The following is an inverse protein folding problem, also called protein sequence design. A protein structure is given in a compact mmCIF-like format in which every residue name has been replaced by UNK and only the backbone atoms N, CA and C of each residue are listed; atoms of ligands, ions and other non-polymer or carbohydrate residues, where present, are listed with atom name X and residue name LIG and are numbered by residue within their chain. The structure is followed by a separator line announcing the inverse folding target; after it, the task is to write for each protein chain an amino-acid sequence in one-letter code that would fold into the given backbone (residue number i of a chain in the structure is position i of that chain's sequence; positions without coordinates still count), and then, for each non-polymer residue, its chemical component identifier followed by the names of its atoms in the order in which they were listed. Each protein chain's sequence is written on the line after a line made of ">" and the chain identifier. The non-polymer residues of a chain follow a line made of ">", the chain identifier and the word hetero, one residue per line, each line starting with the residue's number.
data_IF_428910582740
#
_entry.id   IF_428910582740
#
_cell.length_a   1.000
_cell.length_b   1.000
_cell.length_c   1.000
_cell.angle_alpha   90.00
_cell.angle_beta   90.00
_cell.angle_gamma   90.00
#
_symmetry.space_group_name_H-M   'P 1'
#
loop_
_entity.id
_entity.type
_entity.pdbx_description
1 polymer ?
#
# COMPACT_ATOMS: atom_id res chain seq x y z
N UNK A 1 -31.99 -22.39 25.49
CA UNK A 1 -30.84 -21.58 25.90
C UNK A 1 -31.05 -21.21 24.06
N UNK A 2 -31.21 -20.10 23.99
CA UNK A 2 -31.35 -19.40 22.77
C UNK A 2 -30.14 -18.34 22.45
N UNK A 3 -29.32 -18.99 21.60
CA UNK A 3 -27.96 -17.97 21.53
C UNK A 3 -28.35 -17.09 20.12
N UNK A 4 -28.65 -16.32 21.10
CA UNK A 4 -28.79 -14.98 19.97
C UNK A 4 -27.97 -14.81 19.01
N UNK A 5 -27.61 -14.95 17.82
CA UNK A 5 -26.44 -14.48 16.59
C UNK A 5 -27.04 -13.22 16.32
N UNK A 6 -26.43 -12.45 17.44
CA UNK A 6 -26.01 -10.58 16.73
C UNK A 6 -25.66 -10.51 15.38
N UNK A 7 -26.39 -10.39 14.24
CA UNK A 7 -25.75 -10.55 13.46
C UNK A 7 -25.58 -8.85 13.19
N UNK A 8 -23.96 -8.52 13.36
CA UNK A 8 -23.77 -7.24 13.38
C UNK A 8 -23.84 -6.75 11.55
N UNK A 9 -25.12 -6.20 11.31
CA UNK A 9 -25.06 -4.96 10.39
C UNK A 9 -23.85 -4.29 10.25
N UNK A 10 -22.42 -4.62 9.55
CA UNK A 10 -21.32 -3.70 9.33
C UNK A 10 -22.77 -2.74 8.16
N UNK A 11 -23.12 -1.18 8.34
CA UNK A 11 -23.33 -0.48 7.50
C UNK A 11 -22.25 -0.23 6.88
N UNK A 12 -21.52 -0.63 5.32
CA UNK A 12 -20.82 -0.63 4.93
C UNK A 12 -20.93 0.65 3.66
N UNK A 13 -21.13 1.63 4.05
CA UNK A 13 -20.72 3.18 3.90
C UNK A 13 -19.95 3.37 3.56
N UNK A 14 -19.21 3.10 2.09
CA UNK A 14 -17.42 2.91 1.62
C UNK A 14 -17.23 3.95 1.81
N UNK A 15 -16.55 4.70 2.95
CA UNK A 15 -15.58 5.75 3.42
C UNK A 15 -14.36 5.83 2.44
N UNK A 16 -14.71 6.31 1.02
CA UNK A 16 -14.04 6.45 0.07
C UNK A 16 -12.88 7.19 0.22
N UNK A 17 -11.18 6.49 0.89
CA UNK A 17 -9.97 7.34 1.15
C UNK A 17 -9.83 8.03 -0.13
N UNK A 18 -9.62 9.26 0.35
CA UNK A 18 -9.35 9.94 -1.25
C UNK A 18 -8.14 10.85 -0.37
N UNK A 19 -6.81 10.77 -1.52
CA UNK A 19 -5.79 11.65 -0.37
C UNK A 19 -5.57 12.55 -1.92
N UNK A 20 -4.84 13.39 -1.59
CA UNK A 20 -4.19 14.82 -2.72
C UNK A 20 -3.11 14.68 -3.28
N UNK A 21 -3.19 14.02 -4.79
CA UNK A 21 -1.68 14.52 -5.82
C UNK A 21 -0.44 15.06 -5.25
N UNK A 22 -1.35 16.37 -4.68
CA UNK A 22 -0.10 17.58 -3.88
C UNK A 22 -0.63 17.37 -2.72
N UNK A 23 1.24 17.50 -1.42
CA UNK A 23 0.82 17.77 -0.01
C UNK A 23 2.24 18.62 0.17
N UNK A 24 1.85 19.56 1.44
CA UNK A 24 3.06 20.15 1.83
C UNK A 24 3.64 19.52 2.68
N UNK A 25 4.35 18.86 3.05
CA UNK A 25 5.20 18.36 4.45
C UNK A 25 6.70 18.28 4.42
N UNK A 26 6.91 18.14 5.65
CA UNK A 26 8.48 18.09 5.90
C UNK A 26 9.13 17.40 5.68
N UNK A 27 10.37 17.82 4.06
CA UNK A 27 11.52 17.41 3.59
C UNK A 27 12.73 17.39 4.86
N UNK A 28 12.91 16.12 5.15
CA UNK A 28 14.54 15.44 5.54
C UNK A 28 15.80 16.01 5.20
N UNK A 29 15.89 16.35 4.17
CA UNK A 29 17.22 16.49 2.99
C UNK A 29 17.00 18.37 3.51
N UNK A 30 16.49 18.99 3.95
CA UNK A 30 16.42 20.55 3.33
C UNK A 30 15.66 21.06 5.02
N UNK A 31 15.46 20.05 5.97
CA UNK A 31 14.77 20.22 7.30
C UNK A 31 13.42 21.77 6.91
N UNK A 32 13.08 21.88 6.17
CA UNK A 32 12.01 22.90 5.70
C UNK A 32 10.50 22.04 5.06
N UNK A 33 9.66 22.31 5.57
CA UNK A 33 7.98 22.25 4.74
C UNK A 33 8.02 22.48 3.45
N UNK A 34 7.82 21.74 2.26
CA UNK A 34 8.24 21.98 1.26
C UNK A 34 6.75 21.12 0.10
N UNK A 35 6.52 21.37 -0.92
CA UNK A 35 5.26 20.51 -1.90
C UNK A 35 5.82 19.20 -1.76
N UNK A 36 5.57 18.15 -1.85
CA UNK A 36 5.39 17.05 -1.91
C UNK A 36 4.55 16.21 -3.51
N UNK A 37 5.34 15.66 -4.41
CA UNK A 37 4.04 14.71 -5.61
C UNK A 37 3.98 13.97 -4.84
N UNK A 38 2.65 13.41 -4.44
CA UNK A 38 2.32 11.81 -3.83
C UNK A 38 1.84 10.82 -4.43
N UNK A 39 2.56 9.94 -4.83
CA UNK A 39 2.30 8.80 -5.76
C UNK A 39 1.92 7.30 -4.93
N UNK A 40 1.26 6.61 -5.22
CA UNK A 40 1.33 4.96 -4.78
C UNK A 40 2.17 4.14 -4.67
N UNK A 41 2.93 3.84 -3.65
CA UNK A 41 3.97 2.82 -4.20
C UNK A 41 3.10 1.48 -4.79
N UNK A 42 4.09 0.94 -5.87
CA UNK A 42 3.71 -0.36 -6.61
C UNK A 42 5.28 -1.09 -6.16
N UNK A 43 4.82 -2.39 -5.63
CA UNK A 43 5.95 -3.30 -5.74
C UNK A 43 6.75 -3.50 -7.05
N UNK A 44 8.02 -3.27 -6.87
CA UNK A 44 8.97 -3.99 -8.54
C UNK A 44 8.70 -5.56 -8.38
N UNK A 45 9.37 -5.89 -9.92
CA UNK A 45 9.85 -7.22 -9.68
C UNK A 45 10.93 -7.84 -9.19
N UNK A 46 10.52 -8.73 -8.72
CA UNK A 46 11.59 -9.66 -7.63
C UNK A 46 12.75 -9.73 -8.82
N UNK A 47 13.66 -9.37 -8.14
CA UNK A 47 15.11 -9.61 -8.77
C UNK A 47 15.77 -11.19 -8.79
N UNK A 48 16.15 -11.89 -9.95
CA UNK A 48 16.78 -13.62 -10.51
C UNK A 48 18.21 -13.60 -9.48
N UNK A 49 18.59 -12.18 -9.29
CA UNK A 49 19.96 -12.23 -8.73
C UNK A 49 19.95 -11.98 -7.16
N UNK A 50 19.01 -11.87 -6.26
CA UNK A 50 19.17 -11.84 -5.54
C UNK A 50 19.31 -13.05 -4.40
N UNK A 51 20.15 -13.10 -3.32
CA UNK A 51 20.64 -14.42 -2.72
C UNK A 51 19.87 -15.36 -2.52
N UNK A 52 18.62 -14.96 -1.92
CA UNK A 52 17.78 -15.85 -1.31
C UNK A 52 17.00 -16.38 -3.06
N UNK A 53 16.51 -15.65 -3.70
CA UNK A 53 16.13 -16.37 -4.90
C UNK A 53 17.17 -17.23 -5.93
N UNK A 54 18.75 -16.70 -5.88
CA UNK A 54 19.77 -17.70 -6.12
C UNK A 54 19.64 -18.81 -5.57
N UNK A 55 19.92 -18.52 -4.29
CA UNK A 55 19.67 -19.79 -3.15
C UNK A 55 18.18 -21.17 -3.66
N UNK A 56 17.26 -20.34 -4.05
CA UNK A 56 16.03 -20.81 -4.23
C UNK A 56 15.75 -21.76 -5.56
N UNK A 57 16.58 -21.05 -6.66
CA UNK A 57 16.24 -21.70 -8.26
C UNK A 57 17.14 -22.98 -8.19
N UNK A 58 18.85 -22.56 -7.73
CA UNK A 58 19.66 -23.25 -7.91
C UNK A 58 19.58 -24.69 -7.59
N UNK A 59 20.47 -24.58 -5.83
CA UNK A 59 20.37 -25.63 -5.49
C UNK A 59 19.35 -26.47 -4.32
N UNK A 60 17.78 -25.02 -4.71
CA UNK A 60 17.31 -25.92 -3.80
C UNK A 60 15.63 -26.45 -4.72
N UNK A 61 15.64 -26.20 -5.89
CA UNK A 61 14.60 -26.21 -6.42
C UNK A 61 15.04 -27.51 -8.03
N UNK A 62 15.99 -27.22 -8.20
CA UNK A 62 16.61 -28.01 -9.08
C UNK A 62 16.86 -29.48 -9.12
N UNK A 63 16.86 -30.70 -9.61
CA UNK A 63 17.17 -32.06 -9.40
C UNK A 63 15.35 -32.68 -9.35
N UNK A 64 15.31 -33.68 -8.71
CA UNK A 64 14.19 -34.32 -8.20
C UNK A 64 13.94 -34.06 -6.70
N UNK A 65 12.79 -33.92 -6.36
CA UNK A 65 12.18 -33.52 -5.09
C UNK A 65 11.01 -32.40 -5.14
N UNK A 66 10.57 -32.16 -6.05
CA UNK A 66 8.96 -31.39 -5.87
C UNK A 66 9.63 -29.91 -5.50
N UNK A 67 8.44 -29.77 -4.45
CA UNK A 67 8.43 -27.95 -3.86
C UNK A 67 9.15 -28.40 -2.33
N UNK A 68 10.52 -27.89 -2.44
CA UNK A 68 11.28 -27.41 -0.91
C UNK A 68 11.20 -26.48 -0.32
N UNK A 69 10.05 -25.36 -0.40
CA UNK A 69 9.83 -24.30 0.24
C UNK A 69 8.14 -24.60 0.28
N UNK A 70 7.71 -24.19 1.65
CA UNK A 70 6.25 -24.08 2.14
C UNK A 70 5.15 -22.98 1.22
N UNK A 71 4.05 -23.30 0.32
CA UNK A 71 3.41 -22.16 0.01
C UNK A 71 2.29 -21.91 0.85
N UNK A 72 1.97 -20.74 1.15
CA UNK A 72 1.30 -20.02 2.15
C UNK A 72 -0.20 -20.21 1.70
N UNK A 73 -0.99 -20.80 1.53
CA UNK A 73 -2.45 -21.53 1.35
C UNK A 73 -3.46 -20.42 2.21
N UNK A 74 -3.40 -20.51 3.20
CA UNK A 74 -4.26 -20.11 4.06
C UNK A 74 -4.67 -18.55 4.02
N UNK A 75 -4.88 -17.97 3.40
CA UNK A 75 -4.91 -15.62 2.95
C UNK A 75 -6.17 -15.83 3.52
N UNK A 76 -6.16 -14.85 5.15
CA UNK A 76 -7.22 -14.87 5.33
C UNK A 76 -7.16 -12.82 4.85
N UNK A 77 -6.34 -12.01 4.85
CA UNK A 77 -6.14 -10.73 4.53
C UNK A 77 -6.67 -10.53 3.29
N UNK A 78 -7.82 -9.74 2.73
CA UNK A 78 -8.32 -9.49 1.40
C UNK A 78 -7.51 -8.25 1.36
N UNK A 79 -7.41 -7.08 2.04
CA UNK A 79 -6.86 -5.44 1.37
C UNK A 79 -5.27 -5.73 1.97
N UNK A 80 -4.95 -4.63 1.68
CA UNK A 80 -3.29 -4.31 2.06
C UNK A 80 -2.99 -3.38 2.97
N UNK A 81 -2.04 -2.71 3.06
CA UNK A 81 -1.76 -1.75 3.39
C UNK A 81 -1.19 -1.13 2.29
N UNK A 82 -1.58 0.39 2.11
CA UNK A 82 -1.18 1.50 1.40
C UNK A 82 -0.28 2.20 1.33
N UNK A 83 0.64 2.15 0.99
CA UNK A 83 1.90 3.06 1.21
C UNK A 83 2.26 4.31 -0.19
N UNK A 84 2.14 5.46 0.35
CA UNK A 84 2.24 6.41 -0.20
C UNK A 84 3.74 6.38 -0.83
N UNK A 85 4.20 7.27 -1.93
CA UNK A 85 5.64 7.92 -2.06
C UNK A 85 5.65 9.16 -2.05
N UNK A 86 5.46 10.19 -1.31
CA UNK A 86 5.86 11.59 -1.51
C UNK A 86 7.17 11.71 -1.86
N UNK A 87 7.67 12.79 -3.01
CA UNK A 87 8.59 13.12 -3.76
C UNK A 87 8.58 14.83 -3.66
N UNK A 88 9.95 15.19 -3.04
CA UNK A 88 9.79 16.79 -2.91
C UNK A 88 9.83 16.93 -4.34
N UNK A 89 9.28 17.84 -4.78
CA UNK A 89 9.23 18.73 -5.98
C UNK A 89 10.38 19.39 -6.30
N UNK A 90 11.29 19.79 -5.01
CA UNK A 90 12.10 20.93 -5.53
C UNK A 90 13.54 19.75 -6.19
N UNK A 91 13.79 20.06 -7.00
CA UNK A 91 15.00 19.92 -8.27
C UNK A 91 16.22 19.07 -7.48
N UNK A 92 16.62 19.65 -6.55
CA UNK A 92 18.39 19.56 -5.98
C UNK A 92 17.95 18.64 -4.74
N UNK A 93 16.85 18.03 -4.33
CA UNK A 93 16.53 17.38 -3.27
C UNK A 93 15.82 15.59 -3.81
N UNK A 94 14.77 15.98 -4.49
CA UNK A 94 13.91 14.69 -4.95
C UNK A 94 13.75 13.58 -4.14
N UNK A 95 13.76 13.79 -2.67
CA UNK A 95 13.74 12.89 -1.74
C UNK A 95 12.52 12.55 -1.47
N UNK A 96 12.49 11.19 -1.60
CA UNK A 96 11.51 10.17 -1.50
C UNK A 96 11.14 9.36 -0.31
N UNK A 97 10.07 9.58 0.36
CA UNK A 97 9.55 8.87 1.78
C UNK A 97 8.69 8.03 1.71
N UNK A 98 8.81 6.76 2.35
CA UNK A 98 7.76 6.02 2.41
C UNK A 98 6.85 6.17 3.18
N UNK A 99 5.38 6.46 3.20
CA UNK A 99 4.63 6.44 4.46
C UNK A 99 3.53 5.57 4.63
N UNK A 100 3.33 5.01 5.44
CA UNK A 100 2.28 3.62 5.27
C UNK A 100 0.68 4.20 5.92
N UNK A 101 -0.34 4.24 5.10
CA UNK A 101 -1.52 4.95 5.64
C UNK A 101 -1.95 3.03 6.54
N UNK A 102 -3.55 3.09 7.07
CA UNK A 102 -4.35 2.04 7.52
C UNK A 102 -5.04 1.27 6.02
N UNK A 103 -5.12 0.10 6.22
CA UNK A 103 -6.30 -0.67 5.13
C UNK A 103 -7.41 -0.13 5.11
N UNK A 104 -7.59 0.36 3.59
CA UNK A 104 -8.75 0.45 3.14
C UNK A 104 -8.82 -0.36 1.67
N UNK A 105 -10.19 -0.69 1.60
CA UNK A 105 -10.94 -1.35 0.51
C UNK A 105 -10.45 -0.84 -0.72
N UNK A 106 -11.44 0.64 -0.76
CA UNK A 106 -11.32 1.34 -1.52
C UNK A 106 -10.05 2.77 -1.70
N UNK A 107 -9.16 2.85 -2.48
CA UNK A 107 -8.78 4.14 -2.29
C UNK A 107 -8.16 4.65 -3.65
N UNK A 108 -8.55 6.55 -3.85
CA UNK A 108 -8.40 7.10 -4.79
C UNK A 108 -7.30 8.06 -4.64
N UNK A 109 -6.88 8.73 -5.86
CA UNK A 109 -5.59 9.77 -5.67
C UNK A 109 -6.05 10.96 -6.31
N UNK A 110 -6.10 11.98 -5.67
CA UNK A 110 -6.75 13.67 -6.18
C UNK A 110 -8.19 13.32 -6.46
N UNK A 111 -9.06 11.93 -6.26
CA UNK A 111 -10.14 12.10 -6.61
C UNK A 111 -11.16 13.75 -6.02
N UNK A 112 -12.56 13.80 -6.88
CA UNK A 112 -12.82 14.89 -6.59
C UNK A 112 -13.37 15.30 -4.93
N UNK A 113 -13.51 16.21 -4.54
CA UNK A 113 -14.21 17.13 -3.49
C UNK A 113 -15.29 16.39 -3.03
N UNK A 114 -16.04 16.44 -2.25
CA UNK A 114 -17.64 15.84 -2.06
C UNK A 114 -17.57 17.04 -1.51
N UNK A 115 -18.59 18.60 -2.29
CA UNK A 115 -19.51 19.41 -1.39
C UNK A 115 -20.54 19.10 -0.11
N UNK A 116 -20.42 20.02 0.42
CA UNK A 116 -21.06 19.87 1.44
C UNK A 116 -22.88 20.69 0.59
N UNK A 117 -23.72 19.97 1.08
CA UNK A 117 -25.26 19.91 0.68
C UNK A 117 -25.74 20.04 -0.66
N UNK A 118 -24.60 19.33 -1.51
CA UNK A 118 -24.95 19.07 -2.75
C UNK A 118 -26.05 17.32 -2.45
N UNK A 119 -27.79 17.72 -3.23
CA UNK A 119 -28.14 16.65 -3.41
C UNK A 119 -27.98 15.74 -4.52
N UNK A 120 -27.65 14.38 -3.57
CA UNK A 120 -27.28 13.35 -4.54
C UNK A 120 -28.82 12.54 -5.22
#
# INVERSE_FOLDING_TARGET
>A
MLISHCQREDSCTATMVNVPKTRRTFCKKRGKRQPHKVTQYKKGKDSLYAQGRRRYIQPKQSGYGGQTKPIFWKKVKTTKKIVLRPECVELNCRSRRMQAIKRCKHFELGGDKKRQGEVI
#
